data_IF_247762660600
#
_entry.id   IF_247762660600
#
_cell.length_a   1.000
_cell.length_b   1.000
_cell.length_c   1.000
_cell.angle_alpha   90.00
_cell.angle_beta   90.00
_cell.angle_gamma   90.00
#
_symmetry.space_group_name_H-M   'P 1'
#
loop_
_entity.id
_entity.type
_entity.pdbx_description
1 polymer ?
#
# COMPACT_ATOMS: atom_id res chain seq x y z
N UNK A 1 -2.29 -19.61 19.38
CA UNK A 1 -2.50 -20.21 20.53
C UNK A 1 -3.68 -20.63 20.69
N UNK A 2 -3.97 -22.19 21.27
CA UNK A 2 -5.29 -22.80 21.34
C UNK A 2 -5.95 -22.65 22.97
N UNK A 3 -6.59 -21.89 22.75
CA UNK A 3 -7.09 -22.10 24.29
C UNK A 3 -7.53 -23.26 24.79
N UNK A 4 -7.49 -23.69 26.02
CA UNK A 4 -8.69 -24.95 26.88
C UNK A 4 -9.81 -24.97 26.22
N UNK A 5 -10.81 -23.75 26.06
CA UNK A 5 -11.70 -23.86 25.10
C UNK A 5 -12.10 -24.54 23.94
N UNK A 6 -10.94 -23.92 23.04
CA UNK A 6 -10.73 -24.50 21.78
C UNK A 6 -10.71 -26.48 21.81
N UNK A 7 -9.77 -26.33 22.69
CA UNK A 7 -9.56 -27.74 22.77
C UNK A 7 -10.50 -28.64 22.92
N UNK A 8 -11.45 -28.25 23.66
CA UNK A 8 -12.86 -28.74 24.28
C UNK A 8 -14.23 -28.18 23.02
N UNK A 9 -14.07 -27.35 22.01
CA UNK A 9 -14.63 -26.94 20.78
C UNK A 9 -15.77 -26.36 20.96
N UNK A 10 -15.53 -25.60 22.55
CA UNK A 10 -16.80 -24.71 23.28
C UNK A 10 -16.54 -23.38 22.56
N UNK A 11 -17.23 -22.22 23.09
CA UNK A 11 -17.14 -20.91 23.24
C UNK A 11 -16.62 -20.95 24.62
N UNK A 12 -15.66 -19.60 24.94
CA UNK A 12 -15.22 -18.87 26.14
C UNK A 12 -16.66 -18.38 27.05
N UNK A 13 -17.72 -18.50 26.35
CA UNK A 13 -18.99 -18.34 27.33
C UNK A 13 -19.72 -19.42 27.61
N UNK A 14 -19.01 -20.36 27.01
CA UNK A 14 -19.95 -21.75 27.68
C UNK A 14 -20.26 -21.81 28.67
N UNK A 15 -21.66 -22.22 29.45
CA UNK A 15 -21.89 -22.66 30.50
C UNK A 15 -20.90 -24.23 30.78
N UNK A 16 -21.31 -24.09 32.39
CA UNK A 16 -20.57 -26.01 32.44
C UNK A 16 -21.10 -26.89 32.43
N UNK A 17 -22.56 -27.26 31.68
CA UNK A 17 -23.15 -28.42 31.46
C UNK A 17 -22.55 -28.43 29.86
N UNK A 18 -22.18 -27.50 28.85
CA UNK A 18 -22.46 -27.09 27.67
C UNK A 18 -20.34 -28.03 27.57
N UNK A 19 -20.07 -27.31 28.40
CA UNK A 19 -18.51 -27.98 29.06
C UNK A 19 -18.40 -29.29 28.93
N UNK A 20 -19.09 -29.92 30.14
CA UNK A 20 -19.23 -31.05 30.67
C UNK A 20 -20.14 -31.93 28.85
N UNK A 21 -20.80 -31.03 28.72
CA UNK A 21 -21.41 -32.14 27.02
C UNK A 21 -20.40 -32.04 26.14
N UNK A 22 -19.74 -31.51 26.11
CA UNK A 22 -18.49 -31.28 24.99
C UNK A 22 -16.88 -32.19 25.42
N UNK A 23 -16.85 -32.60 26.90
CA UNK A 23 -16.14 -33.33 27.63
C UNK A 23 -16.60 -34.51 26.93
N UNK A 24 -17.56 -35.06 27.38
CA UNK A 24 -18.17 -36.49 26.79
C UNK A 24 -18.13 -37.10 25.42
N UNK A 25 -18.37 -35.84 24.42
CA UNK A 25 -18.50 -35.74 23.21
C UNK A 25 -16.98 -36.22 22.68
N UNK A 26 -16.46 -35.04 23.23
CA UNK A 26 -14.83 -35.35 22.73
C UNK A 26 -14.10 -36.84 23.39
N UNK A 27 -14.18 -36.84 24.17
CA UNK A 27 -13.84 -38.16 25.08
C UNK A 27 -14.51 -39.76 24.39
N UNK A 28 -15.92 -39.35 23.68
CA UNK A 28 -16.50 -40.75 22.91
C UNK A 28 -15.55 -40.47 21.35
N UNK A 29 -15.03 -39.43 21.02
CA UNK A 29 -14.24 -39.00 19.67
C UNK A 29 -12.70 -39.82 19.63
N UNK A 30 -11.72 -39.84 20.80
CA UNK A 30 -10.86 -40.03 21.12
C UNK A 30 -10.43 -41.33 21.96
N UNK A 31 -11.72 -42.38 21.40
CA UNK A 31 -11.99 -43.39 22.78
C UNK A 31 -11.16 -44.24 21.70
N UNK A 32 -10.07 -44.97 22.22
CA UNK A 32 -9.22 -46.41 21.60
C UNK A 32 -10.34 -47.15 20.70
N UNK A 33 -11.16 -47.60 21.13
CA UNK A 33 -12.18 -48.34 19.59
C UNK A 33 -12.30 -47.72 18.91
N UNK A 34 -12.80 -46.33 18.70
CA UNK A 34 -13.09 -46.04 17.64
C UNK A 34 -11.62 -45.61 16.81
N UNK A 35 -10.27 -45.85 17.18
CA UNK A 35 -9.34 -44.96 16.31
C UNK A 35 -8.30 -45.91 16.76
N UNK A 36 -8.79 -47.30 15.92
CA UNK A 36 -8.04 -48.38 16.18
C UNK A 36 -6.62 -48.13 14.61
N UNK A 37 -5.41 -48.13 15.11
CA UNK A 37 -4.43 -47.83 14.25
C UNK A 37 -3.94 -46.24 14.22
N UNK A 38 -4.61 -45.43 15.23
CA UNK A 38 -4.35 -44.10 15.63
C UNK A 38 -3.93 -43.70 16.85
N UNK A 39 -3.65 -44.65 17.79
CA UNK A 39 -4.25 -44.44 19.32
C UNK A 39 -3.15 -43.80 19.58
N UNK A 40 -2.08 -43.61 19.18
CA UNK A 40 -0.97 -42.70 19.80
C UNK A 40 -1.71 -40.72 19.39
N UNK A 41 -1.84 -40.76 18.66
CA UNK A 41 -2.84 -39.15 18.26
C UNK A 41 -3.89 -39.60 19.07
N UNK A 42 -4.74 -40.64 18.93
CA UNK A 42 -5.96 -40.48 20.23
C UNK A 42 -5.61 -40.35 21.90
N UNK A 43 -4.99 -40.53 21.84
CA UNK A 43 -4.13 -40.53 23.49
C UNK A 43 -3.75 -39.49 23.61
N UNK A 44 -3.14 -38.80 23.15
CA UNK A 44 -2.49 -37.13 23.40
C UNK A 44 -3.63 -36.19 23.14
N UNK A 45 -4.64 -36.54 22.07
CA UNK A 45 -5.70 -35.71 21.90
C UNK A 45 -6.73 -35.83 23.19
N UNK A 46 -6.68 -37.21 23.72
CA UNK A 46 -7.55 -36.99 24.91
C UNK A 46 -7.13 -36.77 25.91
N UNK A 47 -5.73 -37.22 26.31
CA UNK A 47 -5.36 -36.51 28.07
C UNK A 47 -5.35 -34.67 27.45
N UNK A 48 -5.28 -33.89 26.18
CA UNK A 48 -5.37 -32.39 26.07
C UNK A 48 -6.72 -32.28 26.50
N UNK A 49 -8.01 -32.68 25.98
CA UNK A 49 -9.26 -32.91 26.37
C UNK A 49 -9.53 -33.13 27.91
N UNK A 50 -8.78 -33.97 28.77
CA UNK A 50 -8.91 -33.95 29.82
C UNK A 50 -8.25 -32.78 30.97
N UNK A 51 -7.15 -32.45 30.31
CA UNK A 51 -6.30 -31.72 30.88
C UNK A 51 -7.35 -30.11 31.22
N UNK A 52 -7.78 -29.87 29.59
CA UNK A 52 -8.70 -28.66 29.66
C UNK A 52 -10.31 -28.82 31.01
N UNK A 53 -10.41 -29.61 30.52
CA UNK A 53 -11.51 -30.54 31.87
C UNK A 53 -11.41 -30.30 32.99
N UNK A 54 -10.46 -30.41 33.06
CA UNK A 54 -10.25 -30.96 34.58
C UNK A 54 -9.77 -29.50 35.07
N UNK A 55 -9.19 -28.41 34.27
CA UNK A 55 -9.16 -26.68 34.70
C UNK A 55 -10.84 -25.70 34.73
N UNK A 56 -11.17 -26.22 33.40
CA UNK A 56 -12.93 -25.60 33.25
C UNK A 56 -13.80 -26.19 33.64
N UNK A 57 -13.80 -27.62 34.45
CA UNK A 57 -14.88 -27.64 35.48
C UNK A 57 -14.90 -27.39 36.69
N UNK A 58 -13.95 -26.78 36.99
CA UNK A 58 -13.82 -26.11 38.08
C UNK A 58 -14.44 -24.30 38.42
N UNK A 59 -15.28 -23.69 38.79
CA UNK A 59 -15.38 -22.19 38.23
C UNK A 59 -14.46 -21.42 39.28
N UNK A 60 -13.78 -21.81 40.02
CA UNK A 60 -12.26 -21.02 40.55
C UNK A 60 -11.45 -21.41 40.12
N UNK A 61 -11.01 -22.49 39.32
CA UNK A 61 -9.63 -22.92 38.40
C UNK A 61 -9.97 -21.98 36.95
N UNK A 62 -11.49 -21.75 36.23
CA UNK A 62 -11.62 -21.27 35.11
C UNK A 62 -11.27 -19.94 36.13
N UNK A 63 -12.03 -19.03 36.45
CA UNK A 63 -11.71 -17.75 36.75
C UNK A 63 -9.68 -17.33 36.90
N UNK A 64 -9.22 -18.16 37.73
CA UNK A 64 -7.89 -18.16 37.20
C UNK A 64 -6.59 -18.06 36.46
N UNK A 65 -7.64 -19.30 35.27
CA UNK A 65 -7.16 -19.39 34.14
C UNK A 65 -7.56 -18.27 32.97
N UNK A 66 -8.55 -17.81 33.02
CA UNK A 66 -9.21 -16.44 32.22
C UNK A 66 -8.11 -15.44 32.41
N UNK A 67 -7.87 -15.03 34.23
CA UNK A 67 -7.35 -14.01 34.09
C UNK A 67 -5.96 -13.77 33.75
N UNK A 68 -5.14 -15.29 34.32
CA UNK A 68 -4.03 -15.26 33.60
C UNK A 68 -3.94 -15.48 31.98
N UNK A 69 -5.01 -16.07 31.07
CA UNK A 69 -5.18 -15.97 30.09
C UNK A 69 -5.11 -14.54 29.34
N UNK A 70 -6.16 -13.55 29.93
CA UNK A 70 -6.47 -12.31 29.60
C UNK A 70 -4.78 -11.62 29.65
N UNK A 71 -3.57 -11.44 31.16
CA UNK A 71 -2.94 -10.67 30.91
C UNK A 71 -1.87 -11.12 30.26
N UNK A 72 -1.88 -12.51 29.87
CA UNK A 72 -0.85 -13.20 28.80
C UNK A 72 -1.33 -12.80 27.28
N UNK A 73 -1.97 -12.27 27.26
CA UNK A 73 -2.91 -11.92 25.97
C UNK A 73 -2.40 -10.22 25.82
N UNK A 74 -2.25 -9.72 27.07
CA UNK A 74 -2.12 -7.95 26.79
C UNK A 74 -0.60 -8.11 26.87
N UNK A 75 -0.24 -8.57 27.37
CA UNK A 75 1.71 -9.22 27.14
C UNK A 75 2.00 -9.38 25.99
N UNK A 76 1.51 -9.73 25.21
CA UNK A 76 1.85 -10.64 23.62
C UNK A 76 1.52 -9.19 23.05
N UNK A 77 0.42 -9.01 22.89
CA UNK A 77 -0.30 -7.63 22.30
C UNK A 77 0.78 -6.68 22.18
N UNK A 78 0.81 -5.93 23.86
CA UNK A 78 2.08 -4.87 24.06
C UNK A 78 3.54 -5.48 23.61
N UNK A 79 3.85 -6.61 23.41
CA UNK A 79 5.01 -7.04 22.78
C UNK A 79 4.60 -6.96 21.19
N UNK A 80 3.81 -7.34 20.36
CA UNK A 80 2.92 -7.28 19.53
C UNK A 80 3.64 -5.85 18.76
N UNK A 81 2.68 -4.78 19.23
CA UNK A 81 2.90 -3.56 19.59
C UNK A 81 4.12 -2.75 19.28
N UNK A 82 4.95 -3.06 20.12
CA UNK A 82 6.26 -2.59 20.37
C UNK A 82 6.74 -2.80 19.36
N UNK A 83 7.22 -4.37 18.68
CA UNK A 83 7.59 -4.56 17.44
C UNK A 83 7.41 -4.08 16.42
N UNK A 84 5.80 -4.02 15.91
CA UNK A 84 5.28 -2.80 15.23
C UNK A 84 5.51 -1.47 14.96
N UNK A 85 6.03 -0.83 16.02
CA UNK A 85 6.37 0.35 16.16
C UNK A 85 7.79 0.36 15.80
N UNK A 86 8.13 -0.14 16.44
CA UNK A 86 9.98 -0.22 16.22
C UNK A 86 10.46 -0.62 14.45
N UNK A 87 9.58 -1.75 13.53
CA UNK A 87 9.42 -2.11 12.50
C UNK A 87 9.19 -0.45 11.94
N UNK A 88 7.70 -0.17 12.14
CA UNK A 88 7.24 1.51 11.28
C UNK A 88 8.36 2.38 11.28
N UNK A 89 9.19 2.45 12.63
CA UNK A 89 10.12 3.28 13.10
C UNK A 89 11.32 3.30 11.93
N UNK A 90 11.59 1.89 11.90
CA UNK A 90 12.86 1.66 10.86
C UNK A 90 12.78 1.67 9.38
N UNK A 91 11.36 0.92 9.25
CA UNK A 91 10.82 1.84 7.62
C UNK A 91 10.40 3.03 7.06
N UNK A 92 10.03 3.94 8.39
CA UNK A 92 9.81 5.44 8.27
C UNK A 92 11.50 6.36 8.23
N UNK A 93 12.73 5.60 8.75
CA UNK A 93 13.71 6.01 8.79
C UNK A 93 14.40 5.37 7.26
N UNK A 94 14.08 4.48 7.17
CA UNK A 94 14.68 3.54 5.87
C UNK A 94 14.01 4.71 4.35
N UNK A 95 12.67 4.86 4.49
CA UNK A 95 12.28 5.84 3.44
C UNK A 95 12.65 7.61 3.83
N UNK A 96 12.70 7.82 4.64
CA UNK A 96 13.69 9.10 5.05
C UNK A 96 14.95 9.24 4.75
N UNK A 97 15.80 8.40 4.60
CA UNK A 97 17.40 8.14 4.21
C UNK A 97 17.38 7.87 3.28
N UNK A 98 16.41 7.08 2.32
CA UNK A 98 16.25 7.13 0.46
C UNK A 98 15.84 8.68 -0.13
N UNK A 99 15.04 9.25 0.54
CA UNK A 99 13.95 10.50 0.25
C UNK A 99 15.54 11.37 0.30
N UNK A 100 16.41 11.75 1.13
CA UNK A 100 17.27 12.00 1.35
C UNK A 100 18.53 12.22 0.25
N UNK A 101 19.10 11.04 0.05
CA UNK A 101 19.90 10.97 -0.91
C UNK A 101 19.18 10.83 -2.27
N UNK A 102 17.77 10.67 -2.56
CA UNK A 102 17.33 11.33 -3.72
C UNK A 102 17.32 12.92 -3.81
N UNK A 103 17.08 13.41 -2.93
CA UNK A 103 17.02 14.83 -2.82
C UNK A 103 18.31 15.62 -2.97
N UNK A 104 19.81 14.57 -2.84
CA UNK A 104 20.92 15.15 -2.89
C UNK A 104 21.22 14.95 -4.50
N UNK A 105 20.83 13.84 -4.94
CA UNK A 105 21.24 13.63 -6.42
C UNK A 105 20.78 14.33 -7.18
N UNK A 106 19.22 14.72 -6.56
CA UNK A 106 18.56 15.40 -7.77
C UNK A 106 19.09 17.09 -7.70
N UNK A 107 19.53 16.96 -6.43
CA UNK A 107 20.24 18.82 -6.17
C UNK A 107 21.49 18.59 -7.02
N UNK A 108 21.58 17.86 -6.95
CA UNK A 108 23.32 17.72 -8.14
C UNK A 108 22.55 18.01 -9.01
N UNK A 109 22.10 17.17 -9.75
CA UNK A 109 21.75 17.22 -11.44
C UNK A 109 21.39 18.79 -11.13
N UNK A 110 20.12 19.20 -10.90
CA UNK A 110 19.55 20.72 -11.19
C UNK A 110 20.79 22.02 -11.07
N UNK A 111 22.11 21.87 -9.97
CA UNK A 111 23.20 22.73 -10.54
C UNK A 111 23.84 22.50 -11.76
N UNK A 112 24.17 21.40 -12.22
CA UNK A 112 24.89 21.03 -13.45
C UNK A 112 24.02 21.48 -14.83
N UNK A 113 22.53 21.00 -14.54
CA UNK A 113 22.19 21.81 -15.43
C UNK A 113 22.01 23.10 -15.70
N UNK A 114 21.85 24.08 -14.51
CA UNK A 114 21.98 25.12 -14.32
C UNK A 114 23.48 26.02 -14.29
N UNK A 115 24.26 25.30 -14.69
CA UNK A 115 25.30 25.21 -15.09
C UNK A 115 25.93 25.56 -16.97
N UNK A 116 24.83 24.79 -17.24
CA UNK A 116 23.88 24.70 -19.09
C UNK A 116 24.44 23.16 -19.36
N UNK A 117 24.77 22.18 -18.86
CA UNK A 117 25.33 20.75 -18.81
C UNK A 117 24.57 19.80 -19.90
N UNK A 118 24.86 19.20 -20.59
CA UNK A 118 23.81 18.34 -21.10
C UNK A 118 23.20 16.93 -20.42
N UNK A 119 22.31 16.73 -20.64
CA UNK A 119 22.05 15.44 -20.15
C UNK A 119 22.62 14.57 -19.89
N UNK A 120 23.68 14.16 -21.07
CA UNK A 120 24.36 12.83 -20.76
C UNK A 120 25.50 13.15 -19.47
N UNK A 121 26.28 14.58 -19.55
CA UNK A 121 27.35 15.05 -18.59
C UNK A 121 26.46 14.64 -17.25
N UNK A 122 25.42 15.02 -17.06
CA UNK A 122 24.75 15.11 -15.66
C UNK A 122 24.29 13.65 -15.50
N UNK A 123 23.94 13.23 -16.20
CA UNK A 123 23.70 11.69 -16.32
C UNK A 123 25.24 10.86 -15.59
N UNK A 124 26.30 10.88 -16.16
CA UNK A 124 27.56 10.27 -15.97
C UNK A 124 28.17 10.84 -15.18
N UNK A 125 27.75 12.11 -14.61
CA UNK A 125 28.30 12.87 -12.97
C UNK A 125 27.62 12.10 -12.40
N UNK A 126 26.21 11.83 -12.22
CA UNK A 126 25.29 10.97 -11.50
C UNK A 126 25.98 8.85 -10.79
N UNK A 127 25.90 8.67 -12.02
CA UNK A 127 26.91 7.47 -12.31
C UNK A 127 27.53 7.17 -11.40
N UNK A 128 28.73 7.79 -11.79
CA UNK A 128 30.17 8.31 -10.72
C UNK A 128 30.06 8.65 -9.26
N UNK A 129 28.90 9.30 -8.94
CA UNK A 129 28.21 9.13 -7.55
C UNK A 129 27.72 7.83 -7.04
N UNK A 130 27.24 6.35 -7.76
CA UNK A 130 26.52 5.52 -7.69
C UNK A 130 25.14 5.41 -7.51
N UNK A 131 24.75 6.16 -8.59
CA UNK A 131 23.77 6.62 -8.59
C UNK A 131 23.27 5.07 -9.18
N UNK A 132 22.41 4.50 -9.44
CA UNK A 132 21.98 3.11 -10.22
C UNK A 132 21.16 3.73 -11.51
N UNK A 133 21.95 3.11 -12.65
CA UNK A 133 21.26 3.85 -14.00
C UNK A 133 20.11 4.35 -14.35
N UNK A 134 19.03 3.74 -14.42
CA UNK A 134 17.85 3.69 -14.65
C UNK A 134 17.48 4.98 -13.67
N UNK A 135 17.53 5.21 -12.47
CA UNK A 135 17.07 6.35 -11.69
C UNK A 135 17.99 7.41 -12.08
N UNK A 136 19.38 7.81 -12.29
CA UNK A 136 20.15 8.45 -12.76
C UNK A 136 20.10 9.15 -14.21
N UNK A 137 19.55 8.14 -15.20
CA UNK A 137 18.71 8.75 -16.46
C UNK A 137 17.59 9.65 -16.23
N UNK A 138 16.66 8.70 -15.39
CA UNK A 138 15.30 9.74 -14.90
C UNK A 138 15.52 11.24 -14.79
N UNK A 139 16.63 11.05 -13.36
CA UNK A 139 16.54 12.40 -12.89
C UNK A 139 17.38 13.53 -13.65
N UNK A 140 18.35 12.98 -14.17
CA UNK A 140 19.18 13.89 -15.51
C UNK A 140 18.26 14.46 -16.73
N UNK A 141 16.98 13.69 -17.19
CA UNK A 141 16.39 14.15 -18.02
C UNK A 141 15.47 14.96 -17.11
N UNK A 142 14.84 14.70 -16.38
CA UNK A 142 14.12 15.94 -15.67
C UNK A 142 14.63 16.78 -15.20
N UNK A 143 15.83 16.93 -15.02
CA UNK A 143 16.70 18.59 -14.63
C UNK A 143 17.14 19.12 -15.68
N UNK A 144 17.36 18.62 -16.65
CA UNK A 144 17.29 19.21 -18.10
C UNK A 144 16.54 19.85 -18.85
N UNK A 145 15.28 18.82 -18.40
CA UNK A 145 13.63 19.56 -19.51
C UNK A 145 13.37 20.61 -18.36
N UNK A 146 13.49 20.84 -17.35
CA UNK A 146 12.95 21.55 -16.16
C UNK A 146 13.93 23.12 -16.69
N UNK A 147 15.43 23.17 -16.18
CA UNK A 147 16.05 24.34 -16.66
C UNK A 147 15.85 24.49 -18.06
N UNK A 148 15.78 23.86 -19.22
CA UNK A 148 14.88 24.31 -20.37
C UNK A 148 14.02 24.56 -20.13
N UNK A 149 12.73 24.38 -19.75
CA UNK A 149 11.23 24.91 -19.13
C UNK A 149 11.45 26.65 -18.91
N UNK A 150 12.85 26.66 -18.02
CA UNK A 150 12.58 27.77 -16.98
C UNK A 150 13.31 28.91 -17.87
N UNK A 151 14.49 28.58 -18.96
CA UNK A 151 14.86 29.42 -19.42
C UNK A 151 13.85 29.83 -20.96
N UNK A 152 12.87 29.25 -21.02
CA UNK A 152 12.44 29.55 -22.18
C UNK A 152 11.62 31.12 -22.37
N UNK A 153 11.67 32.35 -22.79
CA UNK A 153 11.01 33.00 -22.40
C UNK A 153 9.82 33.12 -22.41
N UNK A 154 8.57 34.42 -21.81
CA UNK A 154 7.76 34.25 -21.62
C UNK A 154 6.83 33.96 -23.04
N UNK A 155 6.12 33.56 -23.13
CA UNK A 155 5.76 33.47 -24.35
C UNK A 155 4.35 34.53 -24.46
N UNK A 156 4.88 35.33 -25.50
CA UNK A 156 4.18 36.93 -26.04
C UNK A 156 2.84 36.02 -26.36
N UNK A 157 1.70 35.97 -25.33
CA UNK A 157 0.38 36.18 -25.58
C UNK A 157 0.29 36.94 -26.98
N UNK A 158 -0.25 36.39 -27.98
CA UNK A 158 -1.03 37.65 -29.31
C UNK A 158 -1.57 38.23 -28.34
N UNK A 159 -1.98 39.66 -27.92
CA UNK A 159 -2.82 40.29 -27.82
C UNK A 159 -3.72 40.88 -29.16
N UNK A 160 -4.77 39.92 -29.57
CA UNK A 160 -5.20 40.59 -30.99
C UNK A 160 -5.41 42.09 -31.13
N UNK A 161 -4.79 42.38 -32.46
CA UNK A 161 -4.83 44.22 -32.34
C UNK A 161 -6.35 44.74 -32.43
N UNK A 162 -7.06 45.20 -31.38
CA UNK A 162 -7.86 45.96 -31.82
C UNK A 162 -7.91 46.97 -33.03
N UNK A 163 -8.59 46.76 -34.40
CA UNK A 163 -8.96 47.18 -35.29
C UNK A 163 -9.42 48.17 -35.28
N UNK A 164 -8.61 49.38 -35.17
CA UNK A 164 -8.77 51.21 -35.06
C UNK A 164 -8.20 51.80 -36.32
N UNK A 165 -9.00 52.05 -37.44
CA UNK A 165 -8.20 52.95 -38.34
C UNK A 165 -7.66 52.51 -39.26
N UNK A 166 -7.33 52.11 -40.58
CA UNK A 166 -7.08 53.25 -41.67
C UNK A 166 -8.05 52.81 -42.73
N UNK A 167 -8.69 53.82 -43.35
CA UNK A 167 -9.31 53.31 -44.85
C UNK A 167 -8.12 53.65 -45.45
N UNK A 168 -8.84 53.47 -47.21
CA UNK A 168 -8.38 54.00 -48.71
C UNK A 168 -6.99 54.11 -49.17
N UNK A 169 -6.64 52.75 -49.75
CA UNK A 169 -6.26 52.77 -51.46
C UNK A 169 -6.53 51.47 -51.99
N UNK A 170 -7.00 51.76 -53.08
CA UNK A 170 -6.81 50.23 -54.09
C UNK A 170 -5.72 49.90 -54.84
N UNK A 171 -5.97 48.63 -55.02
CA UNK A 171 -5.53 48.38 -56.58
C UNK A 171 -5.27 46.67 -56.48
N UNK A 172 -5.82 45.94 -57.70
CA UNK A 172 -5.08 44.78 -58.36
C UNK A 172 -4.44 43.89 -57.95
N UNK A 173 -4.41 42.50 -57.86
CA UNK A 173 -5.28 41.50 -59.32
C UNK A 173 -5.40 40.56 -58.62
N UNK A 174 -6.61 39.48 -58.48
CA UNK A 174 -6.43 38.03 -58.70
C UNK A 174 -5.60 37.10 -58.72
N UNK A 175 -6.34 36.47 -57.42
CA UNK A 175 -6.20 34.56 -57.64
C UNK A 175 -7.19 33.63 -57.07
N UNK A 176 -8.14 33.61 -56.69
CA UNK A 176 -8.53 32.69 -56.68
C UNK A 176 -8.95 31.93 -55.61
N UNK A 177 -10.02 31.73 -54.70
CA UNK A 177 -11.13 30.77 -54.32
C UNK A 177 -10.53 29.47 -54.03
N UNK A 178 -11.10 28.77 -53.19
CA UNK A 178 -12.56 28.80 -51.97
C UNK A 178 -12.69 28.07 -50.97
N UNK A 179 -13.38 28.36 -50.10
CA UNK A 179 -14.07 27.50 -49.42
C UNK A 179 -13.70 26.26 -48.57
N UNK A 180 -13.70 26.24 -47.17
CA UNK A 180 -15.18 25.90 -46.71
C UNK A 180 -14.58 26.00 -44.72
N UNK A 181 -15.36 26.69 -44.00
CA UNK A 181 -16.34 26.17 -42.87
C UNK A 181 -15.98 24.84 -42.25
N UNK A 182 -15.74 24.97 -41.00
CA UNK A 182 -16.29 25.80 -39.65
C UNK A 182 -16.64 24.33 -38.56
N UNK A 183 -16.10 25.44 -37.64
CA UNK A 183 -16.96 25.00 -36.73
C UNK A 183 -16.28 23.69 -36.07
N UNK A 184 -16.77 23.23 -34.78
CA UNK A 184 -16.76 24.04 -33.39
C UNK A 184 -16.72 23.40 -31.76
N UNK A 185 -16.20 23.32 -30.73
CA UNK A 185 -16.49 22.93 -29.53
C UNK A 185 -15.51 21.38 -29.25
N UNK A 186 -15.09 22.35 -28.07
CA UNK A 186 -15.43 22.14 -26.94
C UNK A 186 -15.35 20.43 -26.38
N UNK A 187 -13.91 20.26 -25.96
CA UNK A 187 -14.74 19.75 -24.29
C UNK A 187 -13.22 19.13 -23.21
N UNK A 188 -13.14 19.13 -22.20
CA UNK A 188 -12.43 19.31 -21.14
C UNK A 188 -11.96 17.70 -21.53
N UNK A 189 -10.68 16.93 -20.47
CA UNK A 189 -10.97 16.15 -19.37
C UNK A 189 -10.61 16.45 -18.39
N UNK A 190 -10.43 16.83 -17.29
CA UNK A 190 -10.18 16.91 -16.22
C UNK A 190 -10.60 14.80 -15.68
N UNK A 191 -9.75 14.52 -14.88
CA UNK A 191 -10.17 13.52 -13.60
C UNK A 191 -10.46 11.76 -14.02
N UNK A 192 -9.43 11.15 -14.23
CA UNK A 192 -9.94 9.38 -14.26
C UNK A 192 -8.96 8.31 -13.58
N UNK A 193 -8.68 8.47 -12.62
CA UNK A 193 -7.94 7.74 -11.53
C UNK A 193 -8.41 7.29 -10.57
N UNK A 194 -9.69 7.06 -10.91
CA UNK A 194 -11.32 6.43 -9.93
C UNK A 194 -12.03 5.46 -10.29
N UNK A 195 -11.37 5.11 -11.28
CA UNK A 195 -12.14 3.22 -12.41
C UNK A 195 -11.69 2.32 -12.08
N UNK A 196 -10.41 2.26 -11.85
CA UNK A 196 -9.40 0.60 -11.44
C UNK A 196 -9.90 0.44 -10.26
N UNK A 197 -10.06 1.16 -9.42
CA UNK A 197 -10.72 0.11 -7.93
C UNK A 197 -12.02 0.35 -7.42
N UNK A 198 -13.00 0.01 -8.16
CA UNK A 198 -14.05 -0.26 -8.46
C UNK A 198 -14.47 -1.69 -9.09
N UNK A 199 -13.88 -2.28 -9.97
CA UNK A 199 -13.85 -3.51 -10.85
C UNK A 199 -12.97 -4.26 -10.78
N UNK A 200 -12.55 -4.25 -9.03
CA UNK A 200 -11.63 -5.14 -8.08
C UNK A 200 -12.28 -6.00 -7.16
N UNK A 201 -13.40 -5.28 -6.88
CA UNK A 201 -14.78 -5.37 -5.40
C UNK A 201 -15.66 -5.96 -6.33
N UNK A 202 -15.67 -6.63 -7.26
CA UNK A 202 -17.36 -7.40 -7.57
C UNK A 202 -16.76 -8.30 -7.83
N UNK A 203 -15.91 -9.17 -8.20
CA UNK A 203 -14.76 -10.33 -8.63
C UNK A 203 -15.29 -11.67 -7.91
N UNK A 204 -15.86 -11.66 -6.62
CA UNK A 204 -16.10 -12.63 -6.15
C UNK A 204 -17.84 -12.93 -5.82
N UNK A 205 -18.06 -13.84 -6.41
CA UNK A 205 -19.24 -14.64 -6.26
C UNK A 205 -18.87 -15.75 -6.88
N UNK A 206 -19.74 -16.79 -5.91
CA UNK A 206 -19.63 -18.25 -5.91
C UNK A 206 -20.90 -18.59 -7.32
#
# INVERSE_FOLDING_TARGET
>A
MATLYDTLGVPASATGEEIKRAYRKAAMRWHPDRNAGHEEVARAAFQDVKNAYAILSDPSQREVYDAVYAEQMRVWEAHREREAREQAGREAAARAAAEAEYAERVAVAMRFADEGHNRDVVFGVLIGQQCEPGLAAQIAASAVALHASRQAPPVEEDVPATDDDVAEHAAACNGETRHARSNASADAPGGGLGTLWYQFLNGLRF
#
